data_IF_447046410948
#
_entry.id   IF_447046410948
#
_cell.length_a   1.000
_cell.length_b   1.000
_cell.length_c   1.000
_cell.angle_alpha   90.00
_cell.angle_beta   90.00
_cell.angle_gamma   90.00
#
_symmetry.space_group_name_H-M   'P 1'
#
loop_
_entity.id
_entity.type
_entity.pdbx_description
1 polymer ?
#
# COMPACT_ATOMS: atom_id res chain seq x y z
N UNK A 1 29.99 6.94 64.54
CA UNK A 1 30.65 6.72 63.49
C UNK A 1 29.15 5.72 62.71
N UNK A 2 28.31 6.99 61.81
CA UNK A 2 27.67 6.28 61.08
C UNK A 2 28.33 6.03 59.20
N UNK A 3 28.05 5.36 58.83
CA UNK A 3 28.75 5.08 57.78
C UNK A 3 26.87 4.79 56.64
N UNK A 4 26.59 6.01 55.89
CA UNK A 4 26.30 6.39 54.74
C UNK A 4 26.12 5.26 53.78
N UNK A 5 25.61 4.18 53.39
CA UNK A 5 25.40 3.83 52.43
C UNK A 5 24.98 4.60 51.22
N UNK A 6 25.59 4.90 50.38
CA UNK A 6 25.22 5.55 48.73
C UNK A 6 24.68 4.71 47.52
N UNK A 7 22.99 4.67 47.58
CA UNK A 7 22.73 3.54 46.85
C UNK A 7 22.66 4.77 45.43
N UNK A 8 23.42 3.52 44.75
CA UNK A 8 23.49 4.64 43.26
C UNK A 8 22.33 3.59 42.56
N UNK A 9 21.32 3.74 41.87
CA UNK A 9 20.38 3.18 41.31
C UNK A 9 20.85 3.74 39.57
N UNK A 10 21.56 2.74 39.22
CA UNK A 10 21.73 3.01 37.36
C UNK A 10 20.60 2.65 36.64
N UNK A 11 19.95 3.35 36.20
CA UNK A 11 18.95 3.36 34.77
C UNK A 11 18.92 2.94 33.99
N UNK A 12 19.35 1.81 33.43
CA UNK A 12 19.77 0.73 32.45
C UNK A 12 18.53 1.51 31.59
N UNK A 13 18.49 2.63 30.67
CA UNK A 13 17.73 2.92 29.81
C UNK A 13 18.27 2.13 28.42
N UNK A 14 17.34 0.77 28.37
CA UNK A 14 17.17 0.07 27.34
C UNK A 14 16.83 0.77 26.12
N UNK A 15 17.75 1.61 25.17
CA UNK A 15 17.12 1.71 23.80
C UNK A 15 17.26 0.37 22.95
N UNK A 16 15.83 0.12 22.95
CA UNK A 16 15.25 -0.85 22.13
C UNK A 16 15.39 -0.18 20.70
N UNK A 17 16.22 -0.85 19.94
CA UNK A 17 16.45 -0.33 18.71
C UNK A 17 15.48 -1.50 18.00
N UNK A 18 14.42 -0.55 17.32
CA UNK A 18 14.12 -1.13 16.21
C UNK A 18 14.52 -1.56 14.83
N UNK A 19 15.19 -2.66 15.00
CA UNK A 19 15.75 -3.19 14.01
C UNK A 19 14.26 -2.99 12.97
N UNK A 20 13.91 -1.92 12.62
CA UNK A 20 13.24 -2.63 11.18
C UNK A 20 13.74 -2.95 9.96
N UNK A 21 13.45 -4.18 9.25
CA UNK A 21 14.57 -4.79 8.52
C UNK A 21 13.69 -4.06 7.65
N UNK A 22 13.65 -3.26 6.76
CA UNK A 22 13.39 -3.08 5.45
C UNK A 22 14.11 -3.62 4.49
N UNK A 23 13.45 -4.81 3.82
CA UNK A 23 13.79 -5.23 3.34
C UNK A 23 14.07 -4.88 1.90
N UNK A 24 15.39 -5.17 1.21
CA UNK A 24 16.26 -4.87 0.84
C UNK A 24 15.67 -5.25 -0.79
N UNK A 25 14.73 -4.43 -1.11
CA UNK A 25 14.08 -4.38 -2.30
C UNK A 25 15.66 -4.20 -3.47
N UNK A 26 15.80 -4.56 -4.24
CA UNK A 26 16.72 -4.38 -5.54
C UNK A 26 16.19 -2.69 -6.15
N UNK A 27 14.53 -2.44 -5.77
CA UNK A 27 14.05 -1.15 -7.03
C UNK A 27 14.64 -0.19 -6.38
N UNK A 28 14.61 0.46 -7.60
CA UNK A 28 14.91 1.99 -7.34
C UNK A 28 13.97 3.10 -7.18
N UNK A 29 15.09 4.47 -6.66
CA UNK A 29 13.85 5.49 -6.72
C UNK A 29 12.81 5.38 -5.17
N UNK A 30 12.29 4.15 -4.59
CA UNK A 30 11.73 4.47 -3.32
C UNK A 30 12.09 3.03 -2.33
N UNK A 31 11.85 3.04 -1.35
CA UNK A 31 11.83 2.26 -0.39
C UNK A 31 10.22 2.29 0.36
N UNK A 32 9.81 1.44 1.20
CA UNK A 32 9.07 1.03 1.92
C UNK A 32 9.41 0.94 3.30
N UNK A 33 8.69 1.98 4.22
CA UNK A 33 9.18 2.28 5.93
C UNK A 33 7.96 2.04 6.74
N UNK A 34 7.85 0.86 7.06
CA UNK A 34 5.82 0.60 7.56
C UNK A 34 4.99 1.14 6.79
N UNK A 35 4.42 2.07 7.20
CA UNK A 35 2.98 2.53 6.56
C UNK A 35 3.65 3.67 5.12
N UNK A 36 5.08 4.21 5.24
CA UNK A 36 5.66 4.88 4.48
C UNK A 36 6.21 4.66 3.47
N UNK A 37 6.02 5.68 2.47
CA UNK A 37 6.77 5.21 1.17
C UNK A 37 7.70 6.35 1.14
N UNK A 38 9.17 6.34 1.16
CA UNK A 38 10.17 6.62 1.13
C UNK A 38 10.65 7.11 -0.60
N UNK A 39 10.09 8.03 -0.90
CA UNK A 39 11.26 8.24 -2.47
C UNK A 39 12.63 8.38 -1.90
N UNK A 40 13.00 8.27 -2.70
CA UNK A 40 15.14 8.34 -2.54
C UNK A 40 15.47 8.26 -3.81
N UNK A 41 16.01 9.66 -4.67
CA UNK A 41 16.74 10.08 -5.68
C UNK A 41 18.60 10.16 -5.34
N UNK A 42 19.19 9.41 -5.70
CA UNK A 42 20.97 9.18 -5.59
C UNK A 42 21.47 9.40 -6.88
N UNK A 43 22.01 10.54 -7.06
CA UNK A 43 22.37 10.99 -8.26
C UNK A 43 23.33 10.15 -9.14
N UNK A 44 24.18 9.28 -8.15
CA UNK A 44 25.28 8.18 -8.68
C UNK A 44 24.17 6.86 -9.49
N UNK A 45 22.54 7.04 -9.07
CA UNK A 45 21.97 5.82 -9.90
C UNK A 45 21.75 6.35 -11.49
N UNK A 46 22.13 7.36 -11.97
CA UNK A 46 21.72 8.47 -12.74
C UNK A 46 22.98 8.83 -14.20
N UNK A 47 22.97 8.24 -15.32
CA UNK A 47 24.00 8.91 -16.14
C UNK A 47 23.26 9.52 -17.53
N UNK A 48 22.16 9.85 -17.30
CA UNK A 48 21.43 10.59 -18.07
C UNK A 48 20.44 11.18 -17.81
N UNK A 49 20.46 12.05 -18.92
CA UNK A 49 19.46 13.19 -18.43
C UNK A 49 18.29 13.69 -19.63
N UNK A 50 17.01 14.10 -19.94
CA UNK A 50 16.46 14.19 -21.00
C UNK A 50 15.28 15.74 -20.46
N UNK A 51 15.08 16.41 -21.82
CA UNK A 51 14.03 17.80 -21.75
C UNK A 51 12.88 16.35 -22.19
N UNK A 52 11.38 17.39 -22.13
CA UNK A 52 10.46 16.81 -22.67
C UNK A 52 10.38 16.76 -24.16
N UNK A 53 11.35 16.90 -25.17
CA UNK A 53 11.63 16.49 -26.56
C UNK A 53 12.12 15.24 -26.73
N UNK A 54 12.41 14.11 -25.64
CA UNK A 54 12.50 13.16 -25.38
C UNK A 54 13.89 12.25 -26.14
N UNK A 55 14.28 13.10 -27.54
CA UNK A 55 15.10 12.55 -28.06
C UNK A 55 16.75 12.86 -27.75
N UNK A 56 16.44 13.74 -27.08
CA UNK A 56 18.39 14.16 -26.72
C UNK A 56 18.67 14.04 -24.99
N UNK A 57 19.47 12.92 -24.86
CA UNK A 57 20.31 12.65 -23.86
C UNK A 57 21.34 13.43 -23.30
N UNK A 58 21.23 13.68 -22.41
CA UNK A 58 22.90 14.40 -22.14
C UNK A 58 23.21 13.89 -20.77
N UNK A 59 24.40 13.97 -20.76
CA UNK A 59 24.67 12.66 -19.66
C UNK A 59 24.68 14.19 -18.05
N UNK A 60 25.32 13.78 -17.49
CA UNK A 60 24.22 14.02 -16.15
C UNK A 60 25.72 14.42 -15.22
N UNK A 61 26.76 14.25 -15.84
CA UNK A 61 27.81 14.89 -14.79
C UNK A 61 28.13 16.20 -14.58
N UNK A 62 27.46 17.41 -15.46
CA UNK A 62 27.85 18.65 -15.43
C UNK A 62 26.83 19.37 -15.52
N UNK A 63 25.62 18.93 -14.51
CA UNK A 63 24.84 19.34 -13.78
C UNK A 63 24.87 19.78 -12.55
N UNK A 64 25.07 20.70 -12.07
CA UNK A 64 24.83 21.13 -10.73
C UNK A 64 23.03 21.04 -10.39
N UNK A 65 22.66 20.32 -8.88
CA UNK A 65 21.55 19.84 -8.89
C UNK A 65 20.74 21.40 -7.59
N UNK A 66 19.81 22.13 -8.19
CA UNK A 66 19.77 22.97 -6.99
C UNK A 66 17.78 22.04 -6.61
N UNK A 67 17.06 21.59 -7.55
CA UNK A 67 16.11 20.41 -6.62
C UNK A 67 16.13 19.83 -7.35
N UNK A 68 14.96 18.74 -6.33
CA UNK A 68 14.59 17.11 -7.61
C UNK A 68 12.98 17.38 -6.63
N UNK A 69 12.28 17.08 -7.85
CA UNK A 69 11.30 16.81 -7.88
C UNK A 69 10.74 15.43 -7.71
N UNK A 70 9.73 14.54 -7.24
CA UNK A 70 8.99 13.36 -7.53
C UNK A 70 7.71 13.60 -8.54
N UNK A 71 7.93 13.03 -10.01
CA UNK A 71 6.83 13.59 -10.64
C UNK A 71 6.26 12.11 -10.98
N UNK A 72 5.25 11.84 -11.01
CA UNK A 72 4.45 10.62 -11.50
C UNK A 72 2.95 10.25 -11.88
N UNK A 73 2.46 9.23 -11.79
CA UNK A 73 0.62 9.57 -12.35
C UNK A 73 0.21 9.47 -11.19
N UNK A 74 0.38 9.91 -10.03
CA UNK A 74 -0.38 10.18 -8.46
C UNK A 74 -0.16 11.70 -8.18
N UNK A 75 0.65 12.33 -9.05
CA UNK A 75 0.96 13.67 -8.78
C UNK A 75 0.38 14.57 -10.60
N UNK A 76 -0.26 13.64 -11.62
CA UNK A 76 -0.65 13.95 -12.74
C UNK A 76 0.82 14.67 -13.23
N UNK A 77 2.09 14.11 -12.65
CA UNK A 77 3.53 14.16 -14.00
C UNK A 77 4.08 15.67 -13.55
N UNK A 78 3.42 16.12 -12.46
CA UNK A 78 4.17 17.74 -11.81
C UNK A 78 5.40 18.07 -11.71
N UNK A 79 6.37 18.79 -12.44
CA UNK A 79 7.35 19.01 -12.19
C UNK A 79 7.81 19.92 -10.81
N UNK A 80 6.98 20.85 -9.71
CA UNK A 80 7.03 21.65 -8.91
C UNK A 80 6.50 21.40 -7.81
N UNK A 81 5.47 19.87 -7.78
CA UNK A 81 4.61 19.53 -6.63
C UNK A 81 5.08 19.19 -5.53
N UNK A 82 5.90 18.32 -5.96
CA UNK A 82 6.49 16.97 -4.62
C UNK A 82 8.08 17.26 -4.67
N UNK A 83 8.71 18.42 -4.47
CA UNK A 83 10.21 18.57 -3.97
C UNK A 83 10.63 18.00 -2.81
N UNK A 84 11.74 17.30 -3.37
CA UNK A 84 12.55 16.23 -2.27
C UNK A 84 13.19 17.26 -1.00
N UNK A 85 13.32 16.40 0.32
CA UNK A 85 14.69 17.21 0.28
C UNK A 85 16.03 16.55 0.43
N UNK A 86 17.25 17.56 0.58
CA UNK A 86 18.14 16.99 0.65
C UNK A 86 18.64 17.06 1.42
N UNK A 87 19.75 15.54 1.33
CA UNK A 87 19.91 14.76 2.22
C UNK A 87 21.98 14.92 2.66
N UNK A 88 22.50 14.29 1.63
CA UNK A 88 23.47 15.41 1.25
C UNK A 88 23.56 15.75 0.26
N UNK A 89 24.86 15.81 -0.41
CA UNK A 89 25.53 16.10 -1.94
C UNK A 89 25.17 15.23 -3.14
N UNK A 90 24.60 14.11 -2.72
CA UNK A 90 24.41 13.28 -3.94
C UNK A 90 22.49 12.51 -3.61
N UNK A 91 22.30 12.74 -2.14
CA UNK A 91 20.62 11.84 -2.03
C UNK A 91 19.47 13.19 -1.74
N UNK A 92 18.35 12.86 -1.78
CA UNK A 92 17.06 13.60 -1.91
C UNK A 92 16.18 12.15 -1.38
N UNK A 93 15.47 13.05 -0.24
CA UNK A 93 14.14 12.23 0.03
C UNK A 93 13.25 13.23 0.23
N UNK A 94 11.67 11.70 -0.11
CA UNK A 94 10.58 12.97 -0.01
C UNK A 94 9.57 11.45 0.91
N UNK A 95 8.71 11.83 1.75
CA UNK A 95 8.02 10.77 2.30
C UNK A 95 6.72 10.62 2.38
N UNK A 96 6.15 10.00 2.14
CA UNK A 96 4.25 10.41 1.67
C UNK A 96 4.04 8.75 2.45
N UNK A 97 2.35 8.58 2.61
CA UNK A 97 1.67 7.76 3.28
C UNK A 97 1.80 7.22 2.51
N UNK A 98 1.57 5.48 2.25
CA UNK A 98 0.75 4.39 1.62
C UNK A 98 0.00 5.18 1.03
N UNK A 99 -1.26 5.22 2.31
CA UNK A 99 -2.81 5.43 2.15
C UNK A 99 -3.13 6.69 1.01
N UNK A 100 -1.53 8.07 1.01
CA UNK A 100 -1.76 8.77 0.03
C UNK A 100 -2.06 8.12 -2.02
N UNK A 101 -1.84 6.81 -1.85
CA UNK A 101 -2.11 6.09 -2.85
C UNK A 101 -3.15 5.30 -3.35
N UNK A 102 -4.16 5.77 -3.27
CA UNK A 102 -5.89 4.90 -3.34
C UNK A 102 -6.08 3.87 -4.84
N UNK A 103 -5.66 4.36 -5.55
CA UNK A 103 -6.43 4.28 -6.76
C UNK A 103 -5.69 2.76 -7.31
N UNK A 104 -4.98 3.07 -7.03
CA UNK A 104 -3.95 2.22 -8.14
C UNK A 104 -2.71 1.36 -7.00
N UNK A 105 -2.33 0.22 -7.72
CA UNK A 105 -1.34 -0.58 -6.91
C UNK A 105 -0.16 -0.44 -7.37
N UNK A 106 -0.02 0.08 -8.50
CA UNK A 106 1.64 0.37 -9.04
C UNK A 106 1.33 1.50 -10.19
N UNK A 107 2.85 2.56 -9.53
CA UNK A 107 2.56 3.68 -10.18
C UNK A 107 4.03 3.80 -10.86
N UNK A 108 3.69 4.49 -12.44
CA UNK A 108 4.97 4.78 -12.57
C UNK A 108 5.15 6.03 -12.37
N UNK A 109 6.74 6.76 -12.28
CA UNK A 109 7.23 7.82 -12.04
C UNK A 109 8.86 7.98 -11.96
N UNK A 110 9.37 9.15 -12.43
CA UNK A 110 10.33 9.81 -12.50
C UNK A 110 11.03 11.03 -11.37
N UNK A 111 12.00 11.52 -11.58
CA UNK A 111 12.90 12.33 -11.01
C UNK A 111 12.66 13.48 -12.00
N UNK A 112 12.60 14.69 -11.75
CA UNK A 112 12.61 16.03 -12.45
C UNK A 112 13.93 16.32 -11.61
N UNK A 113 14.62 17.71 -12.66
CA UNK A 113 15.58 17.81 -11.77
C UNK A 113 15.82 19.35 -12.17
N UNK A 114 16.06 20.57 -11.30
CA UNK A 114 15.75 22.02 -11.17
C UNK A 114 14.40 22.14 -12.69
N UNK A 115 13.44 21.85 -11.80
CA UNK A 115 12.25 21.89 -12.68
C UNK A 115 12.02 21.64 -13.93
N UNK A 116 12.90 21.18 -14.89
CA UNK A 116 13.18 21.02 -15.91
C UNK A 116 13.93 20.06 -16.68
N UNK A 117 14.60 19.26 -16.40
CA UNK A 117 15.35 17.58 -16.51
C UNK A 117 14.70 16.67 -16.01
N UNK A 118 14.44 15.26 -16.96
CA UNK A 118 14.36 14.60 -16.09
C UNK A 118 15.21 13.46 -16.02
N UNK A 119 15.24 12.51 -15.22
CA UNK A 119 16.79 11.69 -14.75
C UNK A 119 16.11 10.68 -15.66
N UNK A 120 16.69 9.96 -16.23
CA UNK A 120 16.85 8.79 -17.08
C UNK A 120 16.82 7.51 -16.34
N UNK A 121 15.83 6.57 -16.01
CA UNK A 121 16.81 5.15 -15.12
C UNK A 121 17.29 4.50 -16.39
N UNK A 122 18.01 3.55 -15.50
CA UNK A 122 19.11 2.86 -16.11
C UNK A 122 17.66 1.33 -16.52
N UNK A 123 17.88 0.72 -17.63
CA UNK A 123 17.21 -0.21 -18.79
C UNK A 123 17.27 -1.59 -17.58
N UNK A 124 18.51 -1.23 -17.20
CA UNK A 124 19.21 -2.56 -16.35
C UNK A 124 17.85 -2.78 -14.64
N UNK A 125 17.44 -1.51 -14.01
CA UNK A 125 16.63 -1.83 -13.14
C UNK A 125 15.86 -2.44 -12.96
N UNK A 126 15.13 -3.13 -12.26
CA UNK A 126 13.91 -4.60 -11.82
C UNK A 126 12.40 -4.28 -11.89
N UNK A 127 12.66 -2.39 -11.81
CA UNK A 127 11.36 -1.92 -11.08
C UNK A 127 10.72 -0.73 -12.32
N UNK A 128 11.19 -1.24 -13.76
CA UNK A 128 10.82 -0.06 -14.93
C UNK A 128 10.14 -0.20 -15.82
N UNK A 129 9.03 1.02 -16.48
CA UNK A 129 8.50 0.82 -17.80
C UNK A 129 8.87 1.26 -18.62
N UNK A 130 8.17 0.89 -19.66
CA UNK A 130 8.92 1.70 -21.03
C UNK A 130 7.70 3.03 -20.94
N UNK A 131 8.60 4.37 -20.89
CA UNK A 131 7.72 5.31 -21.18
C UNK A 131 7.06 5.40 -22.44
N UNK A 132 5.60 6.03 -21.98
CA UNK A 132 4.73 6.17 -23.10
C UNK A 132 4.33 7.70 -23.13
N UNK A 133 3.97 7.98 -24.75
CA UNK A 133 3.06 9.55 -24.38
C UNK A 133 2.10 9.25 -25.53
N UNK A 134 1.13 10.20 -25.13
CA UNK A 134 -0.16 10.12 -26.11
C UNK A 134 -0.63 8.74 -26.49
N UNK A 135 -0.44 7.85 -25.86
CA UNK A 135 -0.35 6.27 -26.20
C UNK A 135 0.71 5.81 -27.44
N UNK A 136 1.99 5.87 -27.55
CA UNK A 136 3.04 5.52 -28.25
C UNK A 136 3.85 5.29 -27.15
N UNK A 137 5.21 4.27 -27.52
CA UNK A 137 6.12 3.87 -26.69
C UNK A 137 7.38 4.79 -26.90
N UNK A 138 7.68 5.19 -26.09
CA UNK A 138 9.09 6.24 -26.53
C UNK A 138 10.38 5.37 -26.26
N UNK A 139 11.40 5.53 -27.12
CA UNK A 139 12.59 4.64 -27.59
C UNK A 139 13.49 4.88 -26.56
N UNK A 140 14.16 3.67 -26.00
CA UNK A 140 14.72 4.12 -24.57
C UNK A 140 14.46 4.63 -23.69
N UNK A 141 13.11 5.12 -23.56
CA UNK A 141 13.22 5.95 -22.43
C UNK A 141 11.89 5.53 -21.43
N UNK A 142 12.34 5.41 -19.93
CA UNK A 142 11.86 4.66 -18.92
C UNK A 142 11.06 5.28 -18.11
N UNK A 143 10.05 5.38 -17.37
CA UNK A 143 9.61 5.31 -16.23
C UNK A 143 10.07 4.44 -15.05
N UNK A 144 10.31 4.70 -13.89
CA UNK A 144 10.30 3.78 -12.42
C UNK A 144 9.04 3.35 -11.79
N UNK A 145 8.89 1.96 -11.43
CA UNK A 145 7.57 1.36 -11.04
C UNK A 145 7.91 1.43 -9.37
N UNK A 146 6.64 2.06 -8.87
CA UNK A 146 6.43 1.83 -7.36
C UNK A 146 5.29 0.69 -7.10
N UNK A 147 5.54 -0.16 -6.68
CA UNK A 147 4.18 -0.69 -5.97
C UNK A 147 3.77 -0.80 -4.45
N UNK A 148 2.35 -0.36 -4.21
CA UNK A 148 1.95 -0.72 -2.92
C UNK A 148 1.81 -2.03 -1.74
N UNK A 149 1.58 -2.95 -2.58
CA UNK A 149 2.06 -4.25 -2.44
C UNK A 149 3.91 -4.45 -2.29
N UNK A 150 3.78 -5.18 -0.89
CA UNK A 150 5.34 -5.21 -0.90
C UNK A 150 5.18 -6.05 -0.13
N UNK A 151 6.65 -7.56 0.07
CA UNK A 151 6.76 -8.78 0.91
C UNK A 151 6.96 -8.28 2.48
N UNK A 152 6.37 -8.82 3.06
CA UNK A 152 6.23 -8.50 4.57
C UNK A 152 6.25 -9.82 5.59
N UNK A 153 7.77 -10.19 6.10
CA UNK A 153 7.24 -11.72 7.62
C UNK A 153 5.69 -11.05 8.52
N UNK A 154 5.36 -10.09 8.62
CA UNK A 154 4.38 -9.71 9.26
C UNK A 154 3.10 -9.16 8.36
N UNK A 155 3.15 -9.55 6.76
CA UNK A 155 2.08 -9.13 6.04
C UNK A 155 0.59 -9.74 6.17
N UNK A 156 -0.25 -9.42 5.48
CA UNK A 156 -1.40 -9.95 5.96
C UNK A 156 -2.73 -10.40 4.71
N UNK A 157 -1.43 -11.08 3.83
CA UNK A 157 -1.70 -12.04 2.46
C UNK A 157 -0.70 -13.20 2.68
N UNK A 158 -0.84 -14.14 2.97
CA UNK A 158 0.33 -15.25 3.36
C UNK A 158 -0.56 -16.22 1.88
N UNK A 159 0.64 -16.93 0.88
CA UNK A 159 0.46 -17.37 0.02
C UNK A 159 1.38 -18.60 0.25
N UNK A 160 0.77 -20.03 -0.18
CA UNK A 160 1.72 -21.04 -0.08
C UNK A 160 0.93 -22.19 -1.08
N UNK A 161 2.31 -22.59 -2.30
CA UNK A 161 1.97 -23.85 -3.36
C UNK A 161 2.50 -24.68 -2.47
N UNK A 162 2.11 -25.76 -2.17
CA UNK A 162 2.22 -27.06 -1.63
C UNK A 162 3.12 -28.21 -3.14
N UNK A 163 3.77 -28.71 -2.27
CA UNK A 163 4.38 -29.56 -3.82
C UNK A 163 5.45 -28.73 -4.65
N UNK A 164 5.57 -29.02 -5.86
CA UNK A 164 5.91 -28.88 -6.82
C UNK A 164 7.60 -28.32 -6.56
N UNK A 165 8.44 -29.97 -6.32
CA UNK A 165 9.56 -29.67 -5.31
C UNK A 165 10.58 -29.74 -6.57
N UNK A 166 10.40 -29.34 -7.63
CA UNK A 166 11.04 -29.91 -8.99
C UNK A 166 10.97 -28.66 -9.51
N UNK A 167 10.01 -27.31 -9.10
CA UNK A 167 10.01 -26.08 -10.00
C UNK A 167 10.84 -25.36 -9.36
N UNK A 168 11.63 -24.75 -10.11
CA UNK A 168 12.81 -23.49 -10.06
C UNK A 168 12.52 -22.55 -10.06
N UNK A 169 11.18 -22.00 -10.27
CA UNK A 169 10.78 -20.26 -9.66
C UNK A 169 9.16 -20.58 -9.43
N UNK A 170 8.54 -20.21 -8.72
CA UNK A 170 6.89 -20.17 -8.35
C UNK A 170 7.42 -18.22 -8.21
N UNK A 171 5.70 -18.04 -9.08
CA UNK A 171 5.60 -16.40 -8.54
C UNK A 171 4.06 -16.39 -8.32
N UNK A 172 3.59 -14.94 -7.40
CA UNK A 172 2.49 -14.72 -7.62
C UNK A 172 2.02 -13.52 -7.94
N UNK A 173 1.07 -13.86 -9.27
CA UNK A 173 0.87 -12.37 -9.75
C UNK A 173 -1.00 -12.80 -9.19
N UNK A 174 -1.13 -11.13 -9.63
CA UNK A 174 -2.85 -10.61 -9.11
C UNK A 174 -2.97 -9.16 -9.41
N UNK A 175 -4.43 -9.06 -9.16
CA UNK A 175 -5.26 -7.51 -9.20
C UNK A 175 -3.95 -6.98 -8.59
N UNK A 176 -3.14 -7.07 -7.31
CA UNK A 176 -2.19 -5.97 -6.46
C UNK A 176 -0.95 -5.99 -7.27
N UNK A 177 -0.79 -6.56 -8.01
CA UNK A 177 0.79 -6.21 -8.77
C UNK A 177 0.61 -5.93 -10.38
N UNK A 178 -0.70 -5.84 -11.08
CA UNK A 178 -1.30 -6.05 -12.25
C UNK A 178 -0.46 -7.03 -12.75
N UNK A 179 -0.62 -8.22 -12.51
CA UNK A 179 0.01 -9.38 -13.20
C UNK A 179 1.20 -9.52 -13.20
N UNK A 180 2.15 -8.89 -13.39
CA UNK A 180 3.36 -8.65 -13.16
C UNK A 180 3.99 -10.29 -12.66
N UNK A 181 4.47 -10.32 -13.85
CA UNK A 181 4.93 -11.89 -14.02
C UNK A 181 6.50 -12.15 -13.47
N UNK A 182 7.09 -11.12 -12.41
CA UNK A 182 8.73 -11.12 -12.23
C UNK A 182 8.66 -10.54 -10.85
N UNK A 183 7.63 -10.05 -10.78
CA UNK A 183 7.57 -9.17 -8.98
C UNK A 183 7.42 -9.89 -8.11
N UNK A 184 6.99 -11.07 -7.45
CA UNK A 184 6.79 -12.14 -6.30
C UNK A 184 7.12 -13.49 -6.27
N UNK A 185 8.48 -13.31 -6.52
CA UNK A 185 9.07 -14.32 -6.19
C UNK A 185 8.79 -15.16 -5.01
N UNK A 186 7.97 -16.68 -5.20
CA UNK A 186 8.30 -17.30 -3.81
C UNK A 186 9.21 -18.28 -3.31
N UNK A 187 9.29 -17.96 -1.96
CA UNK A 187 10.62 -18.34 -1.54
C UNK A 187 10.36 -20.25 -1.01
N UNK A 188 11.47 -20.99 -1.68
CA UNK A 188 11.19 -22.69 -1.56
C UNK A 188 11.31 -22.97 0.05
N UNK A 189 10.21 -23.90 0.67
CA UNK A 189 10.43 -24.18 2.01
C UNK A 189 10.21 -25.83 1.72
N UNK A 190 10.20 -26.43 3.11
CA UNK A 190 10.29 -27.81 2.94
C UNK A 190 9.08 -28.10 2.12
N UNK A 191 7.64 -27.79 2.26
CA UNK A 191 6.56 -28.07 1.77
C UNK A 191 6.26 -28.11 1.07
N UNK A 192 7.36 -27.01 -0.01
CA UNK A 192 6.64 -26.03 -1.23
C UNK A 192 7.15 -24.68 -0.93
N UNK A 193 6.13 -24.18 -1.50
CA UNK A 193 6.67 -22.69 -2.22
C UNK A 193 5.49 -21.74 -1.15
N UNK A 194 6.03 -20.41 -0.65
CA UNK A 194 5.80 -19.24 0.48
C UNK A 194 6.13 -18.19 0.42
N UNK A 195 5.12 -17.29 0.68
CA UNK A 195 5.50 -15.78 0.23
C UNK A 195 3.89 -14.95 1.46
N UNK A 196 4.77 -14.37 2.11
CA UNK A 196 4.28 -13.52 3.23
C UNK A 196 4.16 -12.03 2.27
N UNK A 197 3.25 -11.05 2.05
CA UNK A 197 2.66 -9.56 1.39
C UNK A 197 1.85 -8.72 2.47
N UNK A 198 1.91 -7.58 2.60
CA UNK A 198 1.44 -6.58 3.08
C UNK A 198 0.55 -6.05 1.68
N UNK A 199 -0.60 -6.08 1.96
CA UNK A 199 -1.58 -5.70 0.83
C UNK A 199 -2.55 -4.80 1.40
N UNK A 200 -3.11 -3.77 0.59
CA UNK A 200 -4.17 -2.73 1.31
C UNK A 200 -5.64 -3.73 1.47
N UNK A 201 -6.48 -3.49 2.14
CA UNK A 201 -7.33 -3.68 2.54
C UNK A 201 -8.57 -3.30 1.09
N UNK A 202 -9.03 -5.10 0.87
CA UNK A 202 -9.61 -5.01 -0.41
C UNK A 202 -9.81 -6.35 -1.42
N UNK A 203 -10.57 -6.45 -2.54
CA UNK A 203 -10.72 -7.87 -2.66
C UNK A 203 -9.95 -8.16 -4.46
N UNK A 204 -9.24 -8.84 -3.96
CA UNK A 204 -8.26 -9.71 -5.24
C UNK A 204 -8.05 -10.72 -5.67
N UNK A 205 -8.20 -11.04 -6.72
CA UNK A 205 -7.51 -11.91 -7.58
C UNK A 205 -6.47 -12.14 -8.09
N UNK A 206 -5.93 -13.50 -8.03
CA UNK A 206 -4.48 -13.88 -8.21
C UNK A 206 -4.33 -15.25 -8.75
N UNK A 207 -3.40 -15.72 -9.70
CA UNK A 207 -2.84 -17.11 -9.51
C UNK A 207 -1.10 -17.27 -9.37
N UNK A 208 -1.31 -18.75 -9.10
CA UNK A 208 0.75 -19.00 -9.54
C UNK A 208 1.31 -18.75 -10.83
N UNK A 209 2.21 -18.75 -10.98
CA UNK A 209 3.39 -18.98 -12.30
C UNK A 209 4.18 -19.87 -11.70
N UNK A 210 3.92 -21.32 -11.98
CA UNK A 210 5.19 -22.19 -12.03
C UNK A 210 6.22 -22.50 -12.91
N UNK A 211 6.95 -22.35 -12.96
CA UNK A 211 7.87 -22.39 -14.36
C UNK A 211 7.75 -21.86 -15.61
N UNK A 212 6.86 -20.45 -15.48
CA UNK A 212 6.63 -19.68 -16.60
C UNK A 212 4.94 -20.41 -17.10
N UNK A 213 4.23 -21.68 -15.95
CA UNK A 213 2.95 -22.04 -16.20
C UNK A 213 1.84 -21.23 -15.47
N UNK A 214 0.70 -20.58 -15.67
CA UNK A 214 -0.56 -20.18 -14.99
C UNK A 214 -0.86 -21.23 -14.37
N UNK A 215 -0.98 -20.93 -12.85
CA UNK A 215 -2.35 -21.68 -12.20
C UNK A 215 -3.26 -21.29 -11.08
N UNK A 216 -4.53 -21.56 -11.15
CA UNK A 216 -5.11 -20.94 -9.86
C UNK A 216 -4.66 -21.55 -8.63
N UNK A 217 -4.63 -20.72 -7.23
CA UNK A 217 -4.54 -21.89 -6.18
C UNK A 217 -5.51 -22.96 -5.86
N UNK A 218 -4.58 -24.57 -5.89
CA UNK A 218 -5.73 -25.20 -5.78
C UNK A 218 -6.45 -25.63 -4.17
N UNK A 219 -5.56 -25.14 -3.16
CA UNK A 219 -5.90 -25.23 -1.97
C UNK A 219 -7.34 -23.81 -1.67
N UNK A 220 -7.21 -22.84 -2.44
CA UNK A 220 -7.95 -22.04 -2.24
C UNK A 220 -9.82 -22.37 -2.47
N UNK A 221 -10.60 -22.28 -2.20
CA UNK A 221 -12.29 -22.82 -2.82
C UNK A 221 -12.71 -21.30 -3.39
N UNK A 222 -12.27 -20.22 -2.87
CA UNK A 222 -13.06 -19.01 -3.52
C UNK A 222 -12.16 -18.46 -4.34
N UNK A 223 -13.12 -18.49 -6.05
CA UNK A 223 -12.79 -18.29 -7.41
C UNK A 223 -14.11 -17.68 -8.08
N UNK A 224 -13.05 -17.22 -9.02
CA UNK A 224 -13.95 -16.62 -9.88
C UNK A 224 -13.46 -16.46 -11.46
N UNK A 225 -14.31 -16.72 -12.52
CA UNK A 225 -13.84 -17.00 -13.62
C UNK A 225 -13.28 -15.71 -14.75
N UNK A 226 -12.16 -15.66 -15.28
CA UNK A 226 -11.73 -14.46 -15.52
C UNK A 226 -12.38 -14.90 -17.50
N UNK A 227 -11.83 -13.73 -18.04
CA UNK A 227 -12.36 -13.43 -19.21
C UNK A 227 -11.75 -14.64 -20.28
N UNK A 228 -10.66 -15.14 -20.35
CA UNK A 228 -9.70 -16.27 -21.01
C UNK A 228 -10.71 -17.89 -20.54
N UNK A 229 -11.87 -17.59 -20.04
CA UNK A 229 -12.52 -18.98 -19.37
C UNK A 229 -12.03 -19.56 -18.39
N UNK A 230 -10.73 -19.39 -17.59
CA UNK A 230 -9.87 -19.99 -16.82
C UNK A 230 -10.64 -19.39 -15.41
N UNK A 231 -9.95 -20.09 -14.07
CA UNK A 231 -10.33 -20.00 -13.00
C UNK A 231 -9.39 -18.85 -12.51
N UNK A 232 -9.29 -17.60 -11.91
CA UNK A 232 -8.67 -16.80 -10.99
C UNK A 232 -8.91 -17.04 -9.08
N UNK A 233 -8.06 -17.53 -8.94
CA UNK A 233 -8.36 -17.50 -7.13
C UNK A 233 -8.45 -16.22 -6.51
N UNK A 234 -9.67 -15.95 -5.27
CA UNK A 234 -10.00 -14.63 -4.77
C UNK A 234 -9.36 -14.82 -3.38
N UNK A 235 -9.00 -13.59 -3.05
CA UNK A 235 -7.89 -13.11 -2.02
C UNK A 235 -9.19 -12.09 -1.35
N UNK A 236 -9.74 -11.88 -0.27
CA UNK A 236 -10.09 -10.89 0.75
C UNK A 236 -9.54 -10.50 1.25
N UNK A 237 -9.06 -9.77 1.59
CA UNK A 237 -8.11 -8.69 2.54
C UNK A 237 -9.00 -7.93 3.26
N UNK A 238 -9.09 -7.75 4.96
CA UNK A 238 -10.01 -6.94 5.86
C UNK A 238 -8.69 -6.65 6.44
N UNK A 239 -9.51 -4.73 6.84
CA UNK A 239 -9.30 -3.98 7.59
C UNK A 239 -9.92 -3.81 8.99
N UNK A 240 -9.61 -4.35 10.38
CA UNK A 240 -10.05 -4.51 11.45
C UNK A 240 -10.72 -2.69 11.80
N UNK A 241 -12.33 -2.12 10.95
CA UNK A 241 -12.61 -0.65 11.82
C UNK A 241 -12.97 -0.92 12.91
N UNK A 242 -12.69 0.50 13.46
CA UNK A 242 -13.26 0.59 14.93
C UNK A 242 -14.54 2.11 14.68
N UNK A 243 -15.63 1.43 14.83
CA UNK A 243 -17.14 2.38 14.83
C UNK A 243 -17.20 2.52 16.44
N UNK A 244 -17.16 3.95 16.58
CA UNK A 244 -17.50 4.82 17.89
C UNK A 244 -18.39 5.66 18.08
N UNK A 245 -19.26 5.68 18.90
CA UNK A 245 -20.53 6.57 19.23
C UNK A 245 -20.51 7.23 20.52
N UNK A 246 -20.15 8.24 20.72
CA UNK A 246 -19.96 9.15 21.83
C UNK A 246 -20.73 9.49 22.44
N UNK A 247 -21.20 9.69 24.05
CA UNK A 247 -22.69 9.75 24.87
C UNK A 247 -23.27 8.51 24.09
N UNK A 248 -24.91 9.02 24.51
CA UNK A 248 -25.37 7.83 24.88
C UNK A 248 -25.60 7.43 25.76
N UNK A 249 -24.60 7.55 26.96
CA UNK A 249 -24.53 6.92 27.78
C UNK A 249 -25.85 6.44 28.60
N UNK A 250 -26.92 6.92 28.31
CA UNK A 250 -27.88 6.89 29.21
C UNK A 250 -28.66 5.74 28.18
N UNK A 251 -28.05 5.44 26.98
CA UNK A 251 -29.49 3.90 25.88
C UNK A 251 -29.12 2.69 26.69
N UNK A 252 -30.33 1.76 26.41
CA UNK A 252 -30.31 0.58 26.46
C UNK A 252 -29.80 -0.15 25.90
N UNK A 253 -29.67 0.26 24.37
CA UNK A 253 -28.89 -0.48 23.43
C UNK A 253 -28.72 0.24 22.21
N UNK A 254 -27.17 0.35 21.63
CA UNK A 254 -27.42 0.67 20.19
C UNK A 254 -26.45 -0.35 19.34
N UNK A 255 -27.34 -0.28 18.00
CA UNK A 255 -26.57 -1.17 17.09
C UNK A 255 -25.98 -0.07 16.31
N UNK A 256 -25.00 -0.89 15.29
CA UNK A 256 -24.63 -0.66 14.40
C UNK A 256 -25.05 -1.16 12.85
N UNK A 257 -25.24 -0.34 12.29
CA UNK A 257 -25.85 -0.83 10.99
C UNK A 257 -25.20 -0.06 9.38
N UNK A 258 -25.27 -1.03 8.82
CA UNK A 258 -24.41 -0.20 7.40
C UNK A 258 -24.29 -1.11 6.37
N UNK A 259 -23.68 -0.74 5.20
CA UNK A 259 -23.77 -1.52 3.80
C UNK A 259 -23.04 -2.92 4.42
N UNK A 260 -22.36 -3.03 5.27
CA UNK A 260 -21.17 -4.03 5.41
C UNK A 260 -22.32 -5.13 5.94
N UNK A 261 -23.41 -4.90 6.53
CA UNK A 261 -24.06 -6.16 7.32
C UNK A 261 -25.36 -6.25 6.43
N UNK A 262 -25.51 -5.73 5.29
CA UNK A 262 -26.75 -5.16 4.57
C UNK A 262 -28.31 -4.36 5.35
N UNK A 263 -28.06 -3.23 6.46
CA UNK A 263 -28.75 -2.76 7.06
C UNK A 263 -29.36 -3.76 8.56
N UNK A 264 -29.01 -4.95 8.25
CA UNK A 264 -29.24 -5.54 9.71
C UNK A 264 -29.48 -4.70 10.74
N UNK A 265 -30.73 -4.42 11.56
CA UNK A 265 -30.89 -3.92 13.26
C UNK A 265 -30.41 -4.88 13.76
N UNK A 266 -30.57 -5.77 13.56
CA UNK A 266 -30.30 -6.85 15.02
C UNK A 266 -29.02 -7.60 15.54
N UNK A 267 -27.99 -7.32 14.34
CA UNK A 267 -26.76 -8.40 14.25
C UNK A 267 -25.84 -7.64 15.31
N UNK A 268 -25.52 -6.29 14.79
CA UNK A 268 -23.95 -5.74 15.38
C UNK A 268 -24.57 -4.76 16.70
N UNK A 269 -24.49 -5.53 17.78
CA UNK A 269 -24.84 -4.92 18.75
C UNK A 269 -23.67 -4.42 19.58
N UNK A 270 -23.15 -2.85 20.12
CA UNK A 270 -22.45 -2.31 20.34
C UNK A 270 -22.09 -2.50 21.24
N UNK A 271 -20.76 -2.45 22.09
CA UNK A 271 -20.03 -2.57 23.35
C UNK A 271 -20.36 -1.18 23.80
N UNK A 272 -21.47 -1.06 25.62
CA UNK A 272 -21.37 -0.06 26.17
C UNK A 272 -19.64 0.29 26.98
N UNK A 273 -19.32 1.63 26.60
CA UNK A 273 -17.61 2.01 27.18
C UNK A 273 -18.06 3.31 27.73
N UNK A 274 -16.91 3.39 28.59
CA UNK A 274 -17.50 4.99 30.25
C UNK A 274 -17.45 6.18 28.83
N UNK A 275 -17.25 6.47 27.51
CA UNK A 275 -17.42 7.66 26.65
C UNK A 275 -18.91 7.40 25.69
N UNK A 276 -19.11 6.18 25.94
CA UNK A 276 -20.49 5.82 25.04
C UNK A 276 -20.55 4.37 24.14
N UNK A 277 -20.27 4.22 23.12
CA UNK A 277 -20.59 2.66 22.67
C UNK A 277 -19.20 2.96 21.52
N UNK A 278 -19.16 1.40 21.55
CA UNK A 278 -17.91 0.88 20.40
C UNK A 278 -18.07 -0.40 20.00
N UNK A 279 -18.06 -0.03 18.78
CA UNK A 279 -17.82 -1.73 17.80
C UNK A 279 -16.41 -1.68 17.03
N UNK A 280 -16.05 -3.08 16.62
CA UNK A 280 -15.09 -3.48 15.33
C UNK A 280 -15.69 -4.45 14.85
N UNK A 281 -15.07 -4.30 13.88
CA UNK A 281 -15.09 -5.39 12.37
C UNK A 281 -14.69 -5.20 12.02
N UNK A 282 -14.12 -6.49 10.87
CA UNK A 282 -13.22 -6.69 9.96
C UNK A 282 -14.08 -6.23 8.50
N UNK A 283 -13.80 -4.93 7.86
CA UNK A 283 -14.26 -4.72 6.68
C UNK A 283 -12.95 -4.33 5.60
N UNK A 284 -14.10 -4.95 4.27
CA UNK A 284 -12.98 -4.89 3.01
C UNK A 284 -12.62 -3.41 2.53
N UNK A 285 -11.53 -3.22 1.74
CA UNK A 285 -11.39 -2.20 1.46
C UNK A 285 -12.65 -1.20 0.69
N UNK A 286 -12.26 0.05 0.68
CA UNK A 286 -13.39 0.57 0.28
C UNK A 286 -14.82 1.72 0.83
N UNK A 287 -15.44 1.95 0.07
CA UNK A 287 -16.42 2.71 0.74
C UNK A 287 -17.76 2.42 1.38
N UNK A 288 -17.91 2.15 2.58
CA UNK A 288 -18.84 1.71 3.55
C UNK A 288 -20.07 2.79 3.85
N UNK A 289 -21.40 2.74 4.05
CA UNK A 289 -22.42 3.79 4.41
C UNK A 289 -22.55 3.00 5.71
N UNK A 290 -23.26 3.72 6.64
CA UNK A 290 -23.49 3.51 7.83
C UNK A 290 -24.23 5.01 8.69
N UNK A 291 -24.57 3.70 9.72
CA UNK A 291 -25.73 4.38 10.96
C UNK A 291 -26.03 3.60 12.30
N UNK A 292 -25.70 4.98 13.08
CA UNK A 292 -26.19 4.21 14.63
C UNK A 292 -27.60 3.74 14.47
N UNK A 293 -28.49 3.05 15.46
CA UNK A 293 -29.50 2.70 16.32
C UNK A 293 -29.59 2.64 17.57
N UNK A 294 -29.60 4.10 17.91
CA UNK A 294 -30.16 4.20 19.61
C UNK A 294 -31.50 4.15 20.09
N UNK A 295 -31.71 2.78 21.01
CA UNK A 295 -32.47 2.37 21.28
C UNK A 295 -34.21 2.33 20.47
N UNK A 296 -33.93 1.93 19.34
CA UNK A 296 -34.79 2.05 18.06
C UNK A 296 -34.53 3.15 16.71
N UNK A 297 -33.64 4.34 17.42
CA UNK A 297 -33.94 5.55 16.53
C UNK A 297 -32.88 5.21 15.84
N UNK A 298 -32.42 5.65 14.16
CA UNK A 298 -31.29 5.83 13.19
C UNK A 298 -31.48 6.86 13.64
N UNK A 299 -29.93 6.83 13.49
CA UNK A 299 -29.13 8.23 13.57
C UNK A 299 -27.85 8.27 13.12
N UNK A 300 -27.49 9.20 12.27
CA UNK A 300 -26.09 9.59 11.29
C UNK A 300 -25.06 9.70 12.46
N UNK A 301 -23.87 9.52 12.28
CA UNK A 301 -22.67 9.61 13.11
C UNK A 301 -22.45 10.99 13.57
N UNK A 302 -22.39 11.57 14.44
CA UNK A 302 -22.36 13.42 14.71
C UNK A 302 -21.37 13.38 14.87
N UNK A 303 -20.31 12.48 14.92
CA UNK A 303 -18.73 13.09 14.42
C UNK A 303 -17.83 12.53 13.73
N UNK A 304 -18.25 12.21 12.89
CA UNK A 304 -18.41 11.72 11.47
C UNK A 304 -19.06 13.11 10.57
N UNK A 305 -17.88 13.94 9.77
CA UNK A 305 -18.25 15.09 9.06
C UNK A 305 -18.88 14.49 7.33
N UNK A 306 -18.32 13.51 7.27
CA UNK A 306 -18.27 12.73 5.86
C UNK A 306 -19.65 12.66 5.83
N UNK A 307 -20.72 12.56 4.59
CA UNK A 307 -22.26 12.16 4.87
C UNK A 307 -22.54 12.13 3.50
N UNK A 308 -23.05 11.28 2.72
CA UNK A 308 -23.96 10.61 1.63
C UNK A 308 -25.20 11.08 1.40
N UNK A 309 -26.36 11.36 0.53
CA UNK A 309 -27.50 11.12 0.46
C UNK A 309 -27.44 9.51 -0.28
N UNK A 310 -28.10 8.54 -0.25
CA UNK A 310 -28.84 7.52 -0.87
C UNK A 310 -30.05 7.76 -1.99
N UNK A 311 -29.74 6.53 -2.94
CA UNK A 311 -30.80 6.83 -3.91
C UNK A 311 -32.54 7.41 -3.56
N UNK A 312 -32.67 7.11 -2.46
CA UNK A 312 -34.34 7.39 -1.39
C UNK A 312 -34.16 8.58 -0.89
N UNK A 313 -33.08 8.98 -0.45
CA UNK A 313 -33.35 10.54 0.27
C UNK A 313 -32.67 10.59 1.33
N UNK A 314 -32.06 9.15 2.18
CA UNK A 314 -31.72 9.21 3.16
C UNK A 314 -30.55 9.79 3.21
N UNK A 315 -30.14 10.72 4.36
CA UNK A 315 -28.50 10.27 4.99
C UNK A 315 -27.65 9.46 5.53
N UNK A 316 -26.71 9.23 4.76
CA UNK A 316 -25.89 8.56 5.45
C UNK A 316 -24.24 8.38 5.95
N UNK A 317 -23.37 8.15 7.22
CA UNK A 317 -22.45 8.47 7.45
C UNK A 317 -21.99 7.49 6.42
N UNK A 318 -20.00 8.20 6.01
CA UNK A 318 -19.46 7.49 5.15
C UNK A 318 -18.54 6.68 6.18
N UNK A 319 -17.55 5.73 6.42
CA UNK A 319 -16.33 5.28 6.42
C UNK A 319 -15.91 4.44 5.18
N UNK A 320 -14.82 5.38 4.68
CA UNK A 320 -13.37 5.16 3.99
C UNK A 320 -12.59 3.72 4.73
N UNK A 321 -12.68 2.84 4.24
CA UNK A 321 -11.43 1.86 4.16
C UNK A 321 -10.15 1.61 3.29
N UNK A 322 -9.04 2.21 3.84
CA UNK A 322 -8.04 2.33 2.71
C UNK A 322 -6.96 1.43 2.73
#
# INVERSE_FOLDING_TARGET
MNKLILHIIIIITGFVTFNSYAQKSDFKGYRIEGDTIVFAFDKRDYNKISTDNYGLKRDFDDLDIESVVVSGEFNNWSKDKWRMTKIDENRYELRKKIDDFTDEFTWEFKFVINDYYWAEPSKSYPNIAKSTKDGMRLNNTYNLKMYTAYPSKDGNAYFKLKGYDDAKKVIVAGSFNKWDEELFKMTKTKDGWELTLQIKPGVYQYRFIVDGHWMEDPHNPHKTRNEFSEYNSVLDIKEYTAFKLRGYTNAQKVILSGTFNNWNEHELVMRKMDYGWKYVIPLTGGKHHYKFIVDGQWIVDPNNSVKEYDGEGHINSVCMVK
#
